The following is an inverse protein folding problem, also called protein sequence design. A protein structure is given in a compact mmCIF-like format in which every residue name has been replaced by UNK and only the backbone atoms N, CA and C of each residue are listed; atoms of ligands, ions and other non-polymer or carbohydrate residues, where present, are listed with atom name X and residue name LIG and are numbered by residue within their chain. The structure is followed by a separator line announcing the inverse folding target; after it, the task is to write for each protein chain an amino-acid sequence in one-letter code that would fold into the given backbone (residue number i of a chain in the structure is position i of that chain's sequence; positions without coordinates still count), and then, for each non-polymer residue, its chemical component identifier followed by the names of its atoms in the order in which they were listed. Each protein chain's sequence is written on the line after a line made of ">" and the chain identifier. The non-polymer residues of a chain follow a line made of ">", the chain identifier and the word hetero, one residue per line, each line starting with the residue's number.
data_IF_288561193011
#
_entry.id   IF_288561193011
#
_cell.length_a   1.000
_cell.length_b   1.000
_cell.length_c   1.000
_cell.angle_alpha   90.00
_cell.angle_beta   90.00
_cell.angle_gamma   90.00
#
_symmetry.space_group_name_H-M   'P 1'
#
loop_
_entity.id
_entity.type
_entity.pdbx_description
1 polymer ?
#
# COMPACT_ATOMS: atom_id res chain seq x y z
N UNK A 1 4.81 -34.30 -23.30
CA UNK A 1 5.77 -34.66 -21.72
C UNK A 1 4.77 -34.40 -20.93
N UNK A 2 5.24 -35.17 -19.37
CA UNK A 2 4.28 -35.06 -18.11
C UNK A 2 4.90 -34.19 -17.28
N UNK A 3 4.65 -33.01 -17.11
CA UNK A 3 4.78 -31.94 -15.95
C UNK A 3 4.14 -31.77 -14.63
N UNK A 4 4.71 -31.28 -13.90
CA UNK A 4 4.42 -31.11 -12.46
C UNK A 4 3.45 -29.67 -12.29
N UNK A 5 2.24 -29.61 -11.87
CA UNK A 5 1.07 -28.84 -12.05
C UNK A 5 1.81 -27.17 -11.24
N UNK A 6 2.72 -27.40 -10.78
CA UNK A 6 3.37 -26.24 -10.18
C UNK A 6 4.62 -25.94 -11.04
N UNK A 7 4.98 -26.43 -11.96
CA UNK A 7 5.96 -26.24 -12.80
C UNK A 7 5.27 -25.51 -14.09
N UNK A 8 4.05 -26.06 -14.37
CA UNK A 8 3.52 -25.89 -15.46
C UNK A 8 2.70 -24.13 -15.48
N UNK A 9 2.05 -24.12 -14.37
CA UNK A 9 1.64 -22.63 -14.00
C UNK A 9 2.73 -21.64 -14.29
N UNK A 10 4.11 -21.96 -13.93
CA UNK A 10 4.95 -21.10 -13.49
C UNK A 10 5.56 -21.35 -15.09
N UNK A 11 5.70 -22.05 -15.95
CA UNK A 11 5.98 -21.83 -16.62
C UNK A 11 5.41 -21.20 -17.98
N UNK A 12 4.06 -21.12 -17.87
CA UNK A 12 3.11 -20.64 -18.98
C UNK A 12 2.80 -19.18 -18.35
N UNK A 13 3.62 -18.79 -17.25
CA UNK A 13 3.34 -17.05 -17.29
C UNK A 13 2.26 -16.61 -16.31
N UNK A 14 1.42 -17.68 -15.55
CA UNK A 14 0.38 -17.67 -14.55
C UNK A 14 0.68 -16.63 -13.29
N UNK A 15 2.19 -16.95 -12.88
CA UNK A 15 2.98 -16.46 -11.84
C UNK A 15 4.24 -16.39 -11.97
N UNK A 16 4.98 -15.37 -11.42
CA UNK A 16 6.13 -14.97 -11.17
C UNK A 16 7.06 -15.61 -10.25
N UNK A 17 6.93 -16.75 -9.67
CA UNK A 17 6.85 -17.51 -9.07
C UNK A 17 6.84 -18.95 -9.04
N UNK A 18 7.58 -20.43 -8.51
CA UNK A 18 6.75 -21.62 -8.44
C UNK A 18 6.58 -21.42 -7.17
N UNK A 19 6.71 -20.95 -6.11
CA UNK A 19 5.98 -20.61 -4.69
C UNK A 19 4.63 -19.96 -5.16
N UNK A 20 4.59 -18.75 -5.72
CA UNK A 20 3.53 -18.42 -6.35
C UNK A 20 2.51 -19.51 -6.66
N UNK A 21 2.96 -20.51 -7.42
CA UNK A 21 2.23 -20.96 -8.19
C UNK A 21 1.53 -21.99 -7.61
N UNK A 22 2.33 -22.65 -6.38
CA UNK A 22 1.84 -23.78 -5.71
C UNK A 22 0.93 -22.88 -4.58
N UNK A 23 0.92 -21.67 -4.13
CA UNK A 23 -0.06 -20.73 -3.38
C UNK A 23 -1.66 -20.87 -4.42
N UNK A 24 -1.23 -20.56 -5.47
CA UNK A 24 -2.76 -20.16 -6.22
C UNK A 24 -3.38 -21.68 -6.58
N UNK A 25 -2.48 -23.00 -7.08
CA UNK A 25 -2.90 -24.25 -6.89
C UNK A 25 -3.77 -24.56 -5.45
N UNK A 26 -3.24 -24.78 -4.02
CA UNK A 26 -3.26 -24.95 -3.12
C UNK A 26 -5.00 -23.97 -2.46
N UNK A 27 -5.31 -22.68 -2.55
CA UNK A 27 -5.91 -21.70 -2.49
C UNK A 27 -7.09 -22.35 -3.92
N UNK A 28 -6.74 -23.23 -4.35
CA UNK A 28 -7.88 -23.87 -5.10
C UNK A 28 -8.51 -22.61 -6.48
N UNK A 29 -7.49 -21.54 -7.13
CA UNK A 29 -7.32 -21.00 -8.36
C UNK A 29 -7.44 -21.63 -9.68
N UNK A 30 -6.63 -22.88 -9.74
CA UNK A 30 -5.99 -23.23 -10.90
C UNK A 30 -7.05 -24.61 -11.21
N UNK A 31 -7.65 -24.72 -12.43
CA UNK A 31 -8.98 -25.51 -13.30
C UNK A 31 -7.53 -26.07 -14.42
N UNK A 32 -7.66 -27.27 -14.40
CA UNK A 32 -7.11 -27.87 -15.80
C UNK A 32 -8.06 -28.97 -16.88
N UNK A 33 -8.27 -28.52 -17.68
CA UNK A 33 -9.34 -28.90 -18.55
C UNK A 33 -10.99 -28.54 -17.84
N UNK A 34 -11.28 -27.46 -17.28
CA UNK A 34 -12.09 -27.43 -16.37
C UNK A 34 -12.19 -27.85 -15.18
N UNK A 35 -11.30 -28.68 -14.62
CA UNK A 35 -11.35 -29.31 -13.31
C UNK A 35 -10.98 -28.69 -12.64
N UNK A 36 -11.43 -28.42 -11.50
CA UNK A 36 -10.25 -27.52 -10.17
C UNK A 36 -9.14 -28.57 -9.96
N UNK A 37 -7.70 -28.11 -9.36
CA UNK A 37 -6.81 -28.77 -9.57
C UNK A 37 -5.85 -27.87 -8.22
N UNK A 38 -5.73 -28.42 -6.87
CA UNK A 38 -5.65 -28.17 -5.45
C UNK A 38 -4.05 -28.74 -4.97
N UNK A 39 -3.49 -29.65 -6.14
CA UNK A 39 -2.54 -30.52 -5.66
C UNK A 39 -1.59 -30.28 -6.68
N UNK A 40 -0.42 -29.48 -5.97
CA UNK A 40 1.27 -28.66 -7.04
C UNK A 40 1.81 -29.88 -7.60
N UNK A 41 1.85 -31.09 -7.05
CA UNK A 41 2.51 -32.60 -7.34
C UNK A 41 1.60 -33.10 -8.64
N UNK A 42 0.58 -32.51 -9.04
CA UNK A 42 -0.03 -33.79 -10.11
C UNK A 42 0.49 -33.50 -10.94
N UNK A 43 0.95 -34.73 -12.11
CA UNK A 43 1.35 -34.17 -13.19
C UNK A 43 0.75 -34.31 -14.43
N UNK A 44 0.60 -33.22 -15.13
CA UNK A 44 -0.31 -33.00 -16.35
C UNK A 44 0.23 -33.26 -17.58
N UNK A 45 -0.23 -32.88 -19.13
CA UNK A 45 0.49 -33.14 -19.89
C UNK A 45 0.92 -31.32 -20.40
N UNK A 46 2.23 -31.38 -21.23
CA UNK A 46 2.45 -30.32 -21.64
C UNK A 46 1.24 -28.88 -22.15
N UNK A 47 0.93 -29.79 -22.85
CA UNK A 47 -0.36 -28.73 -23.64
C UNK A 47 -1.29 -29.14 -22.95
N UNK A 48 -1.54 -29.26 -21.97
CA UNK A 48 -3.24 -29.10 -21.21
C UNK A 48 -3.56 -27.40 -20.75
N UNK A 49 -4.59 -27.35 -21.01
CA UNK A 49 -5.37 -26.08 -20.97
C UNK A 49 -5.33 -25.65 -19.49
N UNK A 50 -4.69 -24.97 -18.86
CA UNK A 50 -4.59 -24.71 -17.60
C UNK A 50 -5.76 -23.04 -17.71
N UNK A 51 -6.12 -22.85 -16.39
CA UNK A 51 -7.06 -21.36 -16.62
C UNK A 51 -6.48 -21.21 -14.92
N UNK A 52 -6.51 -19.92 -14.31
CA UNK A 52 -6.34 -19.52 -13.18
C UNK A 52 -7.46 -18.87 -12.99
N UNK A 53 -8.96 -19.23 -12.15
CA UNK A 53 -10.09 -18.67 -11.82
C UNK A 53 -9.73 -17.92 -10.66
N UNK A 54 -10.51 -16.94 -10.31
CA UNK A 54 -10.46 -16.54 -9.09
C UNK A 54 -9.57 -15.09 -9.23
N UNK A 55 -9.51 -13.97 -7.60
CA UNK A 55 -9.34 -12.91 -8.07
C UNK A 55 -7.66 -13.16 -8.42
N UNK A 56 -6.96 -12.90 -9.17
CA UNK A 56 -5.65 -12.56 -9.61
C UNK A 56 -5.72 -11.08 -8.75
N UNK A 57 -4.34 -11.39 -7.67
CA UNK A 57 -4.04 -9.91 -6.94
C UNK A 57 -4.18 -8.75 -8.22
N UNK A 58 -5.27 -8.16 -7.90
CA UNK A 58 -5.22 -6.64 -9.32
C UNK A 58 -3.68 -6.40 -9.06
N UNK A 59 -2.84 -6.13 -7.84
CA UNK A 59 -1.71 -5.43 -7.34
C UNK A 59 -0.38 -6.52 -7.15
N UNK A 60 0.50 -6.28 -7.07
CA UNK A 60 1.67 -7.17 -6.83
C UNK A 60 1.67 -7.61 -5.83
N UNK A 61 1.23 -6.49 -4.48
CA UNK A 61 0.86 -7.19 -3.16
C UNK A 61 -0.51 -6.63 -2.67
N UNK A 62 -1.36 -6.91 -1.75
CA UNK A 62 -2.59 -6.54 -0.77
C UNK A 62 -2.56 -4.97 -0.72
N UNK A 63 -1.03 -4.34 -0.61
CA UNK A 63 -0.74 -2.93 -0.21
C UNK A 63 -2.11 -1.95 -1.26
N UNK A 64 -1.61 -2.03 -2.43
CA UNK A 64 -2.61 -2.05 -3.14
C UNK A 64 -3.84 -1.57 -3.30
N UNK A 65 -4.41 -2.35 -2.56
CA UNK A 65 -6.11 -2.40 -2.21
C UNK A 65 -6.50 -0.85 -1.34
N UNK A 66 -5.55 -0.55 -0.18
CA UNK A 66 -5.10 0.55 0.66
C UNK A 66 -5.38 1.87 -0.35
N UNK A 67 -4.36 1.77 -1.24
CA UNK A 67 -4.69 3.01 -2.26
C UNK A 67 -5.71 3.22 -3.03
N UNK A 68 -6.17 2.13 -3.19
CA UNK A 68 -7.42 2.06 -4.39
C UNK A 68 -8.66 2.65 -3.70
N UNK A 69 -8.72 2.06 -2.06
CA UNK A 69 -9.77 2.74 -1.90
C UNK A 69 -9.57 3.99 -1.40
N UNK A 70 -8.48 4.74 -1.30
CA UNK A 70 -8.81 6.14 -1.25
C UNK A 70 -8.92 6.66 -2.46
N UNK A 71 -8.44 6.31 -4.02
CA UNK A 71 -8.45 6.90 -4.89
C UNK A 71 -10.28 6.88 -5.23
N UNK A 72 -10.92 5.65 -4.96
CA UNK A 72 -12.20 5.78 -5.43
C UNK A 72 -12.93 6.32 -4.14
N UNK A 73 -12.55 6.96 -2.82
CA UNK A 73 -13.40 7.74 -2.16
C UNK A 73 -12.94 8.83 -2.04
N UNK A 74 -11.90 9.63 -2.25
CA UNK A 74 -11.02 10.76 -2.32
C UNK A 74 -11.22 11.21 -3.52
N UNK A 75 -11.34 12.45 -3.89
CA UNK A 75 -11.24 13.28 -4.79
C UNK A 75 -9.90 13.60 -5.47
N UNK A 76 -9.50 13.10 -5.82
CA UNK A 76 -8.04 12.90 -6.74
C UNK A 76 -7.75 12.20 -7.45
N UNK A 77 -6.98 12.30 -8.76
CA UNK A 77 -6.49 11.91 -9.78
C UNK A 77 -4.85 11.97 -9.83
N UNK A 78 -4.47 10.69 -10.56
CA UNK A 78 -3.03 9.94 -10.30
C UNK A 78 -2.50 10.33 -12.36
N UNK A 79 -3.50 10.80 -13.34
CA UNK A 79 -3.19 10.47 -14.26
C UNK A 79 -2.13 12.09 -14.40
N UNK A 80 -1.05 11.45 -15.35
CA UNK A 80 0.12 12.02 -15.72
C UNK A 80 0.90 12.79 -14.65
N UNK A 81 0.99 12.54 -13.51
CA UNK A 81 1.29 13.13 -12.35
C UNK A 81 2.27 12.06 -12.13
N UNK A 82 3.45 13.22 -11.57
CA UNK A 82 5.01 12.50 -10.94
C UNK A 82 4.45 11.91 -9.36
N UNK A 83 4.87 11.03 -8.86
CA UNK A 83 4.12 10.78 -7.85
C UNK A 83 5.45 9.78 -6.94
N UNK A 84 5.40 9.56 -5.48
CA UNK A 84 6.05 9.21 -4.61
C UNK A 84 5.61 8.43 -3.82
N UNK A 85 6.09 6.71 -3.76
CA UNK A 85 5.66 6.18 -3.21
C UNK A 85 7.17 5.57 -1.57
N UNK A 86 6.35 5.90 -0.62
CA UNK A 86 7.14 6.06 0.72
C UNK A 86 6.86 5.08 1.28
N UNK A 87 8.32 3.77 1.20
CA UNK A 87 7.66 2.92 1.79
C UNK A 87 7.16 1.67 1.27
N UNK A 88 7.78 1.66 -0.29
CA UNK A 88 7.18 0.88 -1.46
C UNK A 88 7.10 -0.70 -1.01
N UNK A 89 8.04 -1.38 -0.34
CA UNK A 89 8.06 -2.61 -0.40
C UNK A 89 7.76 -3.78 -1.52
N UNK A 90 7.02 -4.19 -1.44
CA UNK A 90 7.16 -5.37 -2.83
C UNK A 90 6.22 -4.60 -4.18
N UNK A 91 5.86 -2.90 -3.73
CA UNK A 91 5.52 -2.05 -4.86
C UNK A 91 3.61 -2.05 -4.99
N UNK A 92 3.14 -2.30 -3.77
CA UNK A 92 1.34 -2.24 -4.22
C UNK A 92 0.97 -0.94 -4.63
N UNK A 93 1.41 0.17 -3.59
CA UNK A 93 1.20 1.67 -3.97
C UNK A 93 1.56 1.72 -5.15
N UNK A 94 3.08 1.76 -5.60
CA UNK A 94 3.26 1.90 -6.99
C UNK A 94 2.94 1.34 -8.35
N UNK A 95 2.44 -0.01 -8.06
CA UNK A 95 1.86 -0.58 -9.15
C UNK A 95 0.08 -0.47 -9.22
N UNK A 96 -0.37 0.34 -8.37
CA UNK A 96 -1.69 0.99 -8.01
C UNK A 96 -0.96 2.48 -8.68
N UNK A 97 -0.52 3.26 -8.47
CA UNK A 97 -0.23 4.64 -8.85
C UNK A 97 -0.17 4.40 -10.63
N UNK A 98 0.47 3.59 -10.92
CA UNK A 98 0.81 2.86 -12.75
C UNK A 98 -0.61 2.82 -13.17
N UNK A 99 -1.55 1.63 -12.61
CA UNK A 99 -2.50 1.54 -12.71
C UNK A 99 -3.37 2.72 -13.27
N UNK A 100 -3.33 3.72 -12.56
CA UNK A 100 -4.26 4.61 -12.35
C UNK A 100 -3.42 6.16 -13.58
N UNK A 101 -2.77 5.52 -13.93
CA UNK A 101 -2.02 6.38 -14.60
C UNK A 101 -0.76 7.78 -14.68
N UNK A 102 -0.57 7.32 -13.30
CA UNK A 102 1.20 7.56 -12.44
C UNK A 102 1.85 7.55 -13.91
N UNK A 103 2.56 9.47 -14.28
CA UNK A 103 3.75 8.92 -15.66
C UNK A 103 4.46 8.93 -14.96
N UNK A 104 5.31 8.98 -13.76
CA UNK A 104 6.45 8.76 -12.97
C UNK A 104 6.21 8.05 -11.62
N UNK A 105 6.98 7.19 -10.97
CA UNK A 105 6.47 6.90 -9.97
C UNK A 105 7.84 6.72 -9.00
N UNK A 106 8.04 7.51 -8.40
CA UNK A 106 9.75 7.24 -6.89
C UNK A 106 9.49 6.71 -6.04
N UNK A 107 9.88 5.47 -6.04
CA UNK A 107 9.76 4.24 -4.88
C UNK A 107 10.99 4.34 -4.69
N UNK A 108 10.41 4.26 -2.83
CA UNK A 108 11.79 4.82 -1.87
C UNK A 108 11.38 3.71 -0.67
N UNK A 109 12.70 2.85 -0.40
CA UNK A 109 12.23 1.82 0.84
C UNK A 109 13.67 1.51 1.20
N UNK A 110 13.95 1.60 2.40
CA UNK A 110 14.97 1.34 3.61
C UNK A 110 15.75 -0.16 3.23
N UNK A 111 14.28 -0.86 2.38
CA UNK A 111 15.14 -2.40 2.12
C UNK A 111 15.47 -2.69 1.09
N UNK A 112 16.09 -4.01 0.38
CA UNK A 112 16.91 -3.97 -0.41
C UNK A 112 15.91 -5.19 -1.75
N UNK A 113 15.88 -5.27 -2.72
CA UNK A 113 15.65 -6.41 -3.32
C UNK A 113 13.40 -6.99 -3.27
N UNK A 114 13.06 -6.22 -2.72
CA UNK A 114 11.76 -6.29 -2.44
C UNK A 114 10.71 -5.92 -3.84
N UNK A 115 10.88 -4.77 -4.69
CA UNK A 115 10.33 -4.05 -5.48
C UNK A 115 9.95 -5.41 -6.58
N UNK A 116 8.60 -5.55 -6.43
CA UNK A 116 8.76 -6.96 -8.05
C UNK A 116 9.20 -6.68 -9.12
N UNK A 117 9.61 -7.33 -9.43
CA UNK A 117 10.58 -7.55 -11.12
C UNK A 117 9.87 -6.70 -12.30
N UNK A 118 8.52 -6.90 -12.33
CA UNK A 118 7.77 -6.06 -12.97
C UNK A 118 7.86 -4.47 -12.82
N UNK A 119 7.95 -4.29 -11.76
CA UNK A 119 8.03 -2.53 -11.25
C UNK A 119 9.48 -2.40 -11.52
N UNK A 120 10.60 -3.11 -11.29
CA UNK A 120 11.56 -2.88 -11.26
C UNK A 120 12.18 -2.49 -13.29
N UNK A 121 11.58 -3.01 -13.74
CA UNK A 121 12.08 -3.16 -15.35
C UNK A 121 10.85 -1.55 -16.37
N UNK A 122 9.78 -1.53 -15.28
CA UNK A 122 9.20 -0.40 -15.45
C UNK A 122 9.81 0.91 -15.64
N UNK A 123 9.38 1.53 -16.78
CA UNK A 123 10.51 3.28 -17.10
C UNK A 123 9.57 3.69 -16.98
N UNK A 124 8.64 3.99 -16.09
CA UNK A 124 8.53 5.12 -15.40
C UNK A 124 8.60 5.09 -14.03
N UNK A 125 9.57 3.75 -12.98
CA UNK A 125 9.81 3.89 -12.46
C UNK A 125 10.89 4.12 -11.80
N UNK A 126 11.29 4.92 -11.12
CA UNK A 126 12.59 5.18 -10.15
C UNK A 126 12.68 4.67 -9.10
N UNK A 127 13.64 3.31 -8.79
CA UNK A 127 13.37 2.43 -7.99
C UNK A 127 15.37 2.99 -6.90
N UNK A 128 14.40 3.50 -5.98
CA UNK A 128 14.93 4.02 -4.63
C UNK A 128 15.33 2.91 -3.37
N UNK A 129 15.82 1.55 -3.51
CA UNK A 129 16.34 0.95 -2.10
C UNK A 129 17.12 1.48 -1.60
N UNK A 130 17.08 1.26 -0.39
CA UNK A 130 18.36 0.96 0.36
C UNK A 130 18.40 2.83 1.30
N UNK A 131 17.32 3.22 0.72
CA UNK A 131 16.88 4.58 0.93
C UNK A 131 16.21 5.26 2.20
N UNK A 132 16.59 5.88 3.14
CA UNK A 132 16.12 6.44 4.02
C UNK A 132 15.24 7.83 3.70
N UNK A 133 14.05 7.80 3.44
CA UNK A 133 13.30 8.84 3.61
C UNK A 133 13.48 10.18 4.29
N UNK A 134 14.03 10.20 5.92
CA UNK A 134 14.85 11.24 6.36
C UNK A 134 15.61 12.24 5.93
N UNK A 135 16.48 11.15 4.72
CA UNK A 135 17.44 11.68 3.98
C UNK A 135 17.40 12.01 2.57
N UNK A 136 16.35 11.79 2.18
CA UNK A 136 16.07 11.72 0.86
C UNK A 136 16.47 13.75 0.38
N UNK A 137 17.15 13.84 -1.03
CA UNK A 137 17.25 15.22 -1.11
C UNK A 137 16.58 15.90 -2.44
N UNK A 138 16.36 16.71 -3.27
CA UNK A 138 16.29 17.04 -4.55
C UNK A 138 17.16 16.80 -5.20
N UNK A 139 18.54 15.79 -5.33
CA UNK A 139 19.32 15.28 -6.09
C UNK A 139 18.85 13.87 -6.12
N UNK A 140 18.65 12.85 -5.83
CA UNK A 140 17.47 12.10 -5.57
C UNK A 140 16.37 11.75 -6.54
N UNK A 141 15.57 13.37 -6.05
CA UNK A 141 14.32 13.38 -6.06
C UNK A 141 13.83 14.83 -7.37
N UNK A 142 14.97 14.77 -8.42
CA UNK A 142 15.22 15.56 -8.93
C UNK A 142 13.58 16.38 -9.46
N UNK A 143 12.46 15.63 -9.81
CA UNK A 143 11.13 16.55 -9.93
C UNK A 143 10.24 17.00 -9.04
N UNK A 144 9.90 17.64 -9.07
CA UNK A 144 8.48 18.31 -8.36
C UNK A 144 7.45 17.06 -8.04
N UNK A 145 7.05 16.46 -7.19
CA UNK A 145 6.11 15.49 -6.64
C UNK A 145 4.36 16.28 -6.80
N UNK A 146 3.79 15.78 -7.43
CA UNK A 146 2.47 15.76 -7.68
C UNK A 146 1.23 15.18 -6.83
N UNK A 147 1.95 14.23 -6.09
CA UNK A 147 1.35 12.92 -4.95
C UNK A 147 2.62 12.23 -4.30
N UNK A 148 2.22 12.37 -3.50
CA UNK A 148 2.59 11.09 -2.75
C UNK A 148 1.71 10.37 -1.95
N UNK A 149 2.07 8.94 -1.43
CA UNK A 149 2.04 7.83 -0.77
C UNK A 149 3.01 7.75 0.71
N UNK A 150 2.50 6.95 1.32
CA UNK A 150 2.85 6.43 2.58
C UNK A 150 2.19 5.38 3.35
N UNK A 151 3.50 3.99 3.31
CA UNK A 151 3.51 2.96 3.93
C UNK A 151 4.37 2.46 4.63
N UNK A 152 5.07 2.86 5.27
CA UNK A 152 6.04 2.77 6.62
C UNK A 152 5.83 1.99 7.21
N UNK A 153 6.79 0.98 7.87
CA UNK A 153 6.72 0.32 9.43
C UNK A 153 8.00 0.98 10.13
N UNK A 154 7.49 0.96 11.55
CA UNK A 154 8.62 1.13 12.53
C UNK A 154 8.83 2.43 12.72
N UNK A 155 8.26 3.34 11.99
CA UNK A 155 8.50 4.57 11.94
C UNK A 155 7.19 5.78 11.87
N UNK A 156 7.15 6.73 13.03
CA UNK A 156 6.03 7.59 12.67
C UNK A 156 5.74 8.32 11.75
N UNK A 157 4.56 8.99 11.02
CA UNK A 157 4.66 9.68 9.94
C UNK A 157 5.05 10.89 10.23
N UNK A 158 5.46 11.68 11.63
CA UNK A 158 5.60 12.79 12.01
C UNK A 158 7.34 12.96 11.53
N UNK A 159 8.37 11.93 11.23
CA UNK A 159 9.45 12.35 10.54
C UNK A 159 9.60 11.80 9.63
N UNK A 160 8.20 11.63 8.98
CA UNK A 160 8.49 11.56 7.24
C UNK A 160 7.96 12.75 6.22
N UNK A 161 6.77 13.59 7.03
CA UNK A 161 6.11 14.51 6.13
C UNK A 161 6.75 15.46 5.91
N UNK A 162 7.37 16.15 6.90
CA UNK A 162 8.09 17.61 6.92
C UNK A 162 9.15 17.38 5.76
N UNK A 163 9.62 16.04 5.28
CA UNK A 163 10.51 16.20 3.93
C UNK A 163 10.19 16.09 3.20
N UNK A 164 9.32 15.04 3.25
CA UNK A 164 7.89 14.85 2.01
C UNK A 164 7.81 16.26 1.18
N UNK A 165 7.17 16.64 2.30
CA UNK A 165 6.63 18.42 1.82
C UNK A 165 7.74 18.63 1.04
N UNK A 166 8.92 19.06 1.95
CA UNK A 166 9.79 19.72 0.70
C UNK A 166 10.18 19.26 -0.98
N UNK A 167 9.91 18.10 -0.85
CA UNK A 167 9.49 18.04 -2.67
C UNK A 167 8.28 17.72 -3.40
N UNK A 168 7.82 18.49 -2.93
CA UNK A 168 5.69 18.56 -3.21
C UNK A 168 5.67 19.74 -3.90
N UNK A 169 5.42 19.44 -5.57
CA UNK A 169 4.44 21.05 -5.70
C UNK A 169 3.88 21.67 -5.26
N UNK A 170 2.65 22.87 -5.90
CA UNK A 170 2.39 23.71 -5.38
C UNK A 170 0.78 22.75 -5.76
N UNK A 171 0.08 22.85 -4.49
CA UNK A 171 -1.05 21.94 -4.31
C UNK A 171 -1.14 20.30 -4.76
N UNK A 172 -0.12 20.04 -4.49
CA UNK A 172 0.40 18.88 -4.53
C UNK A 172 -0.42 17.81 -3.52
N UNK A 173 -1.04 16.94 -3.32
CA UNK A 173 -1.52 15.73 -2.44
C UNK A 173 -0.70 14.57 -1.78
N UNK A 174 -1.38 14.00 -0.80
CA UNK A 174 -0.72 12.96 -0.71
C UNK A 174 -1.45 12.01 -0.13
N UNK A 175 -1.33 10.66 -0.05
CA UNK A 175 -2.81 9.90 0.88
C UNK A 175 -1.58 8.94 1.84
N UNK A 176 -1.56 8.72 3.42
CA UNK A 176 -0.50 8.63 4.30
C UNK A 176 -1.23 7.39 5.12
N UNK A 177 -0.95 6.22 5.39
CA UNK A 177 -1.74 5.24 6.55
C UNK A 177 -0.97 5.46 7.62
N UNK A 178 -2.01 6.15 9.13
CA UNK A 178 -1.81 6.21 10.18
C UNK A 178 -1.17 4.57 11.07
N UNK A 179 -0.62 4.34 11.19
CA UNK A 179 -0.53 3.16 11.43
C UNK A 179 -0.37 2.66 13.55
N UNK A 180 -1.86 2.85 13.90
CA UNK A 180 -1.38 2.86 15.31
C UNK A 180 -0.23 2.17 16.15
N UNK A 181 -0.37 0.99 15.68
CA UNK A 181 1.36 -0.03 16.24
C UNK A 181 2.20 0.80 16.45
N UNK A 182 2.49 1.73 15.13
CA UNK A 182 3.99 2.56 15.28
C UNK A 182 3.43 4.23 16.12
N UNK A 183 3.11 4.59 16.21
CA UNK A 183 2.11 5.85 16.18
C UNK A 183 2.03 6.10 18.14
N UNK A 184 1.28 5.06 18.83
CA UNK A 184 0.49 4.75 20.25
C UNK A 184 1.90 5.45 21.26
N UNK A 185 2.83 4.46 20.88
CA UNK A 185 4.03 4.63 22.03
C UNK A 185 3.67 2.99 22.58
N UNK A 186 5.12 2.53 22.69
CA UNK A 186 5.32 1.12 23.36
C UNK A 186 4.52 0.40 24.06
N UNK A 187 3.79 1.58 24.89
CA UNK A 187 3.13 0.48 26.72
C UNK A 187 1.64 0.73 25.97
N UNK A 188 0.94 1.10 25.21
CA UNK A 188 -0.16 1.05 24.06
C UNK A 188 -0.27 0.05 23.68
N UNK A 189 0.87 -0.55 22.98
CA UNK A 189 0.91 -1.96 22.20
C UNK A 189 1.03 -3.08 22.28
N UNK A 190 -0.18 -3.96 22.64
CA UNK A 190 -0.32 -5.49 22.83
C UNK A 190 0.55 -6.41 22.82
N UNK A 191 1.07 -7.28 23.23
CA UNK A 191 2.24 -8.69 22.91
C UNK A 191 2.75 -8.80 21.64
N UNK A 192 0.99 -8.90 21.12
CA UNK A 192 1.76 -9.00 19.32
C UNK A 192 1.77 -8.25 18.84
N UNK A 193 2.24 -7.16 19.17
CA UNK A 193 2.19 -5.99 17.82
C UNK A 193 1.08 -5.15 17.70
N UNK A 194 -0.41 -5.75 18.54
CA UNK A 194 -1.57 -4.88 17.75
C UNK A 194 -1.89 -4.00 19.18
N UNK A 195 -2.62 -2.70 18.17
CA UNK A 195 -3.02 -1.94 19.11
C UNK A 195 -4.79 -2.11 19.15
N UNK A 196 -5.59 -2.31 20.09
CA UNK A 196 -6.82 -3.17 20.27
C UNK A 196 -7.88 -1.82 20.80
N UNK A 197 -7.31 -1.00 21.99
CA UNK A 197 -8.22 0.32 22.08
C UNK A 197 -8.82 0.78 21.51
N UNK A 198 -10.02 1.39 21.37
CA UNK A 198 -10.80 2.34 20.22
C UNK A 198 -10.18 3.80 20.36
N UNK A 199 -9.73 3.85 22.08
CA UNK A 199 -9.62 4.98 22.50
C UNK A 199 -8.12 5.49 22.35
N UNK A 200 -7.48 4.41 22.02
CA UNK A 200 -5.97 4.44 21.85
C UNK A 200 -5.86 4.69 20.46
N UNK A 201 -6.54 4.63 19.42
CA UNK A 201 -6.40 4.60 18.36
C UNK A 201 -7.45 6.03 17.38
N UNK A 202 -8.30 6.50 18.31
CA UNK A 202 -8.87 7.87 18.01
C UNK A 202 -7.60 8.95 18.86
N UNK A 203 -6.91 8.56 19.81
CA UNK A 203 -5.44 9.29 20.61
C UNK A 203 -4.04 9.74 19.26
N UNK A 204 -4.15 8.52 18.47
CA UNK A 204 -3.45 8.32 17.80
C UNK A 204 -3.88 9.05 16.00
N UNK A 205 -4.91 8.80 15.47
CA UNK A 205 -5.51 9.86 14.71
C UNK A 205 -5.69 11.23 15.27
N UNK A 206 -5.86 11.64 16.08
CA UNK A 206 -6.07 12.81 16.30
C UNK A 206 -4.55 13.80 16.25
N UNK A 207 -3.81 12.92 17.15
CA UNK A 207 -2.51 13.12 17.45
C UNK A 207 -1.64 13.65 15.99
N UNK A 208 -1.54 12.63 14.89
CA UNK A 208 -1.66 12.77 13.18
C UNK A 208 -1.97 13.48 12.52
N UNK A 209 -3.79 13.65 12.91
CA UNK A 209 -4.57 14.82 12.35
C UNK A 209 -4.04 16.37 12.82
N UNK A 210 -3.85 16.42 13.69
CA UNK A 210 -3.37 17.91 14.27
C UNK A 210 -1.77 18.28 13.90
N UNK A 211 -0.94 17.03 13.96
CA UNK A 211 0.12 17.50 13.44
C UNK A 211 0.09 17.87 11.76
N UNK A 212 -0.60 17.42 10.73
CA UNK A 212 -0.72 17.56 9.81
C UNK A 212 -1.04 19.21 9.63
N UNK A 213 -1.98 19.62 10.17
CA UNK A 213 -2.30 20.54 10.21
C UNK A 213 -1.11 21.74 11.01
N UNK A 214 -0.60 21.62 12.06
CA UNK A 214 0.33 22.42 12.30
C UNK A 214 1.35 22.46 11.95
N UNK A 215 1.98 21.32 10.61
CA UNK A 215 2.93 21.00 9.33
C UNK A 215 2.71 21.29 8.24
N UNK A 216 1.73 22.04 8.07
CA UNK A 216 1.86 22.76 6.57
C UNK A 216 0.84 22.01 5.85
N UNK A 217 0.07 21.36 6.16
CA UNK A 217 -1.06 19.99 5.48
C UNK A 217 -2.24 20.14 6.32
N UNK A 218 -3.38 21.11 4.29
CA UNK A 218 -5.21 20.53 4.64
C UNK A 218 -5.18 19.13 5.01
N UNK A 219 -5.87 18.74 5.78
CA UNK A 219 -6.42 17.67 5.84
C UNK A 219 -7.98 17.77 4.76
N UNK A 220 -7.66 16.74 3.98
CA UNK A 220 -8.93 16.43 3.17
C UNK A 220 -9.86 16.17 3.38
N UNK A 221 -9.58 14.11 4.11
CA UNK A 221 -10.25 13.33 4.50
C UNK A 221 -9.81 12.56 5.02
N UNK A 222 -10.66 11.38 5.69
CA UNK A 222 -9.61 10.71 6.50
C UNK A 222 -11.14 9.39 6.19
N UNK A 223 -10.30 8.20 6.30
CA UNK A 223 -10.89 6.92 6.06
C UNK A 223 -9.97 5.24 6.61
N UNK A 224 -10.60 4.49 6.61
CA UNK A 224 -9.50 3.58 7.17
C UNK A 224 -9.21 2.13 6.06
N UNK A 225 -8.46 1.90 6.29
CA UNK A 225 -7.38 0.34 5.48
C UNK A 225 -8.68 -0.33 5.16
N UNK A 226 -9.71 -0.83 3.52
CA UNK A 226 -10.27 -2.06 3.56
C UNK A 226 -9.72 -2.99 3.99
N UNK A 227 -8.10 -3.66 4.23
CA UNK A 227 -7.45 -4.58 4.74
C UNK A 227 -6.75 -4.19 6.41
N UNK A 228 -6.92 -5.07 7.35
CA UNK A 228 -6.02 -5.20 8.14
C UNK A 228 -4.50 -5.21 7.92
N UNK A 229 -3.48 -4.27 8.46
CA UNK A 229 -2.28 -4.98 8.79
C UNK A 229 -1.81 -6.49 8.76
N UNK A 230 -0.72 -6.79 8.32
CA UNK A 230 -0.76 -8.44 8.62
C UNK A 230 -0.56 -9.02 10.22
N UNK A 231 -0.15 -8.50 11.47
CA UNK A 231 -0.30 -9.17 12.57
C UNK A 231 -2.21 -8.67 13.32
N UNK A 232 -3.12 -7.86 12.13
CA UNK A 232 -4.42 -7.73 12.90
C UNK A 232 -5.01 -6.12 13.24
N UNK A 233 -3.86 -5.55 13.08
CA UNK A 233 -3.92 -4.11 13.21
C UNK A 233 -5.02 -3.39 12.50
N UNK A 234 -5.80 -2.75 12.50
CA UNK A 234 -6.67 -1.28 12.05
C UNK A 234 -5.15 -0.33 11.81
N UNK A 235 -5.56 0.00 10.54
CA UNK A 235 -4.77 1.21 9.58
C UNK A 235 -5.83 2.46 9.20
N UNK A 236 -5.52 3.12 9.43
CA UNK A 236 -6.37 4.47 8.53
C UNK A 236 -5.94 5.14 7.59
N UNK A 237 -6.53 6.14 6.80
CA UNK A 237 -6.06 6.74 5.99
C UNK A 237 -6.83 8.22 5.89
N UNK A 238 -5.14 9.40 6.30
CA UNK A 238 -5.33 10.42 5.93
C UNK A 238 -5.05 11.16 4.50
N UNK A 239 -6.09 12.00 4.06
CA UNK A 239 -5.78 12.56 2.51
C UNK A 239 -5.24 13.97 2.94
N UNK A 240 -4.28 14.02 2.25
CA UNK A 240 -3.50 15.85 2.38
C UNK A 240 -3.46 16.32 1.18
N UNK A 241 -3.21 18.17 1.35
CA UNK A 241 -2.72 18.80 0.43
C UNK A 241 -1.62 19.37 0.92
N UNK A 242 -0.94 20.20 0.32
CA UNK A 242 0.42 21.24 0.48
C UNK A 242 -0.56 22.18 0.82
N UNK A 243 -0.16 22.67 1.74
CA UNK A 243 -0.74 24.10 2.30
C UNK A 243 0.15 25.18 3.34
N UNK A 244 -0.26 26.52 2.85
CA UNK A 244 0.42 27.70 3.62
C UNK A 244 -0.48 28.06 4.66
N UNK A 245 -1.62 28.27 4.78
CA UNK A 245 -2.79 28.38 5.99
C UNK A 245 -3.50 27.24 5.67
N UNK A 246 -2.97 25.82 6.92
CA UNK A 246 -3.70 24.70 6.60
C UNK A 246 -5.32 25.03 7.56
N UNK A 247 -5.62 23.77 7.02
CA UNK A 247 -7.01 23.58 7.04
C UNK A 247 -8.12 22.49 6.96
N UNK A 248 -9.20 22.49 8.25
CA UNK A 248 -9.33 20.72 7.67
C UNK A 248 -10.90 21.49 7.02
N UNK A 249 -10.85 19.86 6.16
CA UNK A 249 -12.15 20.12 4.98
C UNK A 249 -12.81 19.28 5.21
N UNK A 250 -12.47 17.95 5.97
CA UNK A 250 -13.46 16.80 6.87
C UNK A 250 -14.46 17.09 7.71
N UNK A 251 -15.49 16.17 7.48
CA UNK A 251 -16.74 16.36 8.72
C UNK A 251 -16.17 15.42 9.21
N UNK A 252 -15.27 14.19 8.94
CA UNK A 252 -15.23 12.92 9.55
C UNK A 252 -14.24 13.30 10.58
N UNK A 253 -15.13 12.89 12.14
CA UNK A 253 -14.12 13.08 13.31
C UNK A 253 -13.15 11.99 13.79
N UNK A 254 -12.02 11.75 14.33
CA UNK A 254 -11.49 10.84 14.52
C UNK A 254 -11.93 9.59 15.35
N UNK A 255 -13.14 10.28 16.20
CA UNK A 255 -13.83 9.26 16.81
C UNK A 255 -15.21 8.54 15.96
N UNK A 256 -15.17 9.16 15.09
CA UNK A 256 -16.56 8.04 14.03
C UNK A 256 -15.92 7.75 13.24
N UNK A 257 -14.39 7.91 12.54
CA UNK A 257 -13.67 7.37 12.15
C UNK A 257 -13.22 5.76 12.74
N UNK A 258 -13.02 5.60 14.06
CA UNK A 258 -12.48 4.59 14.71
C UNK A 258 -13.92 4.08 15.02
N UNK A 259 -15.06 4.18 15.33
CA UNK A 259 -16.46 3.53 15.77
C UNK A 259 -16.18 2.94 14.05
N UNK A 260 -16.39 3.58 12.79
CA UNK A 260 -17.04 3.23 11.45
C UNK A 260 -15.91 1.92 11.38
N UNK A 261 -14.44 1.86 11.68
CA UNK A 261 -13.49 1.06 11.32
C UNK A 261 -13.31 -0.31 12.22
N UNK A 262 -13.80 -0.06 13.71
CA UNK A 262 -14.49 -1.46 14.65
C UNK A 262 -15.57 -2.00 14.06
N UNK A 263 -16.34 -1.19 13.32
CA UNK A 263 -17.40 -1.94 13.21
C UNK A 263 -17.85 -2.70 11.58
N UNK A 264 -16.80 -2.20 11.48
CA UNK A 264 -16.42 -3.13 9.56
C UNK A 264 -15.49 -4.04 9.16
N UNK A 265 -14.83 -4.01 10.70
CA UNK A 265 -13.40 -4.72 10.65
C UNK A 265 -13.11 -5.82 11.83
N UNK A 266 -13.92 -5.59 12.66
CA UNK A 266 -13.79 -6.29 13.90
C UNK A 266 -15.13 -7.38 13.71
N UNK A 267 -15.83 -7.42 12.79
CA UNK A 267 -17.04 -8.44 12.24
C UNK A 267 -16.44 -10.45 12.33
N UNK A 268 -16.88 -10.80 13.40
CA UNK A 268 -16.30 -12.18 13.71
C UNK A 268 -16.56 -13.49 12.50
#
# INVERSE_FOLDING_TARGET
>A
MKKRLDILVYEKGFTDSREKAKAIIMSGQVYVDNQKADKCGTSYDENVKIEVRGNTQKYVSRGGLKLEKAINNFDFDLKDKITMDIGASTGGFTDCMLQNGAKKVYSIDVGYGQLAWKLRNDPRVVNLERTNMRKVTREQVPDEIDFFSVDVSFISLKLILPVARQLMSENAQAVCLIKPQFEAGREKVGKKGVVRDPAVHVEVVRKIFDFCLENGFDVLNLDYSPIKGPEGNIEYLIHLRKSDDPKSYTDVTPEQLVENSHAALDKK
#
